data_IF_236070250093
#
_entry.id   IF_236070250093
#
_cell.length_a   1.000
_cell.length_b   1.000
_cell.length_c   1.000
_cell.angle_alpha   90.00
_cell.angle_beta   90.00
_cell.angle_gamma   90.00
#
_symmetry.space_group_name_H-M   'P 1'
#
loop_
_entity.id
_entity.type
_entity.pdbx_description
1 polymer ?
#
# COMPACT_ATOMS: atom_id res chain seq x y z
N UNK A 1 -18.15 -24.39 25.74
CA UNK A 1 -18.72 -23.23 25.19
C UNK A 1 -18.28 -22.27 25.86
N UNK A 2 -17.59 -21.34 24.92
CA UNK A 2 -16.52 -20.07 25.44
C UNK A 2 -16.67 -19.23 24.47
N UNK A 3 -17.32 -18.38 23.72
CA UNK A 3 -17.57 -17.70 22.50
C UNK A 3 -16.08 -16.77 21.94
N UNK A 4 -15.41 -17.16 21.45
CA UNK A 4 -14.73 -15.84 20.14
C UNK A 4 -15.18 -15.72 19.42
N UNK A 5 -16.82 -15.35 19.30
CA UNK A 5 -17.44 -14.87 18.57
C UNK A 5 -17.87 -13.59 18.46
N UNK A 6 -17.52 -12.48 19.78
CA UNK A 6 -17.81 -11.26 20.29
C UNK A 6 -17.56 -10.27 19.65
N UNK A 7 -16.01 -10.33 18.89
CA UNK A 7 -15.27 -8.98 18.47
C UNK A 7 -15.80 -8.81 17.00
N UNK A 8 -16.25 -9.66 16.73
CA UNK A 8 -16.39 -9.41 14.97
C UNK A 8 -17.87 -8.63 14.34
N UNK A 9 -18.79 -8.14 15.69
CA UNK A 9 -19.69 -7.78 15.52
C UNK A 9 -19.40 -5.55 15.58
N UNK A 10 -18.59 -5.26 16.58
CA UNK A 10 -18.41 -4.23 16.84
C UNK A 10 -17.91 -3.25 15.49
N UNK A 11 -17.17 -3.32 14.23
CA UNK A 11 -16.77 -3.06 13.21
C UNK A 11 -17.94 -2.95 12.17
N UNK A 12 -18.68 -1.41 11.87
CA UNK A 12 -19.22 -1.34 10.36
C UNK A 12 -18.77 -2.06 9.51
N UNK A 13 -19.72 -3.20 8.79
CA UNK A 13 -19.66 -4.11 7.05
C UNK A 13 -18.21 -2.98 6.51
N UNK A 14 -17.84 -3.20 5.28
CA UNK A 14 -17.88 -2.19 5.05
C UNK A 14 -15.98 -1.50 5.82
N UNK A 15 -14.83 -1.85 5.06
CA UNK A 15 -13.56 -1.10 5.98
C UNK A 15 -14.03 0.11 5.09
N UNK A 16 -14.30 1.18 5.77
CA UNK A 16 -14.45 2.51 5.59
C UNK A 16 -12.90 2.97 4.63
N UNK A 17 -12.26 2.90 3.63
CA UNK A 17 -11.13 3.70 3.35
C UNK A 17 -11.35 4.87 3.04
N UNK A 18 -11.26 5.45 4.60
CA UNK A 18 -10.74 6.40 5.00
C UNK A 18 -9.48 6.91 3.95
N UNK A 19 -9.51 7.70 3.31
CA UNK A 19 -8.48 7.76 1.61
C UNK A 19 -7.36 8.08 2.37
N UNK A 20 -7.18 8.37 3.36
CA UNK A 20 -6.10 8.70 4.13
C UNK A 20 -4.99 8.12 4.46
N UNK A 21 -5.70 6.78 5.04
CA UNK A 21 -4.99 5.30 5.56
C UNK A 21 -3.91 4.89 4.54
N UNK A 22 -4.10 5.12 3.01
CA UNK A 22 -3.21 4.57 2.15
C UNK A 22 -2.88 5.43 0.94
N UNK A 23 -2.43 6.94 1.53
CA UNK A 23 -2.10 8.41 1.05
C UNK A 23 -0.37 7.24 1.40
N UNK A 24 0.15 7.90 0.19
CA UNK A 24 1.70 7.78 0.01
C UNK A 24 2.37 8.95 1.40
N UNK A 25 3.28 8.75 1.89
CA UNK A 25 4.32 9.73 3.01
C UNK A 25 4.80 10.16 1.38
N UNK A 26 4.15 11.54 1.36
CA UNK A 26 5.25 12.99 0.18
C UNK A 26 6.53 13.05 1.43
N UNK A 27 7.28 14.81 0.65
CA UNK A 27 7.98 14.87 1.36
C UNK A 27 7.82 15.69 2.82
N UNK A 28 7.03 16.85 2.37
CA UNK A 28 6.61 17.23 3.53
C UNK A 28 5.95 16.29 5.20
N UNK A 29 5.26 15.50 4.83
CA UNK A 29 5.19 14.18 5.67
C UNK A 29 6.37 13.28 6.47
N UNK A 30 7.26 13.50 5.23
CA UNK A 30 8.28 12.95 5.70
C UNK A 30 9.70 13.97 6.54
N UNK A 31 9.32 14.89 6.36
CA UNK A 31 9.95 16.35 6.81
C UNK A 31 9.61 16.34 9.09
N UNK A 32 8.23 16.57 8.80
CA UNK A 32 7.27 16.23 9.98
C UNK A 32 7.62 15.03 10.98
N UNK A 33 8.03 13.30 9.91
CA UNK A 33 8.73 12.31 10.30
C UNK A 33 9.77 12.07 11.51
N UNK A 34 10.75 13.24 10.37
CA UNK A 34 12.38 13.26 10.53
C UNK A 34 12.67 14.47 11.51
N UNK A 35 11.14 14.81 12.14
CA UNK A 35 11.64 16.27 13.31
C UNK A 35 12.31 15.09 14.47
N UNK A 36 13.45 15.56 15.13
CA UNK A 36 13.89 14.51 16.37
C UNK A 36 12.65 15.66 17.62
N UNK A 37 12.00 16.48 18.28
CA UNK A 37 11.47 17.18 18.53
C UNK A 37 10.31 17.02 19.15
N UNK A 38 9.26 16.11 17.86
CA UNK A 38 8.18 15.98 17.93
C UNK A 38 7.51 14.09 18.46
N UNK A 39 7.28 13.84 19.14
CA UNK A 39 6.30 12.36 19.25
C UNK A 39 6.29 11.95 18.62
N UNK A 40 6.13 10.50 18.19
CA UNK A 40 5.14 10.13 17.25
C UNK A 40 3.71 10.34 17.58
N UNK A 41 3.09 10.43 18.65
CA UNK A 41 1.90 11.16 18.84
C UNK A 41 1.68 11.79 18.17
N UNK A 42 2.34 13.28 18.60
CA UNK A 42 1.82 14.38 17.70
C UNK A 42 2.14 14.42 16.72
N UNK A 43 3.18 13.59 16.12
CA UNK A 43 3.25 13.23 14.18
C UNK A 43 1.97 12.92 13.90
N UNK A 44 1.24 12.17 14.22
CA UNK A 44 0.51 11.03 14.01
C UNK A 44 -0.72 12.29 14.41
N UNK A 45 -1.23 13.40 15.35
CA UNK A 45 -2.16 13.99 15.31
C UNK A 45 -1.74 15.28 14.30
N UNK A 46 -0.95 15.62 13.64
CA UNK A 46 -0.62 16.67 12.60
C UNK A 46 -0.81 15.94 11.45
N UNK A 47 -0.13 14.64 11.31
CA UNK A 47 -0.82 14.34 9.65
C UNK A 47 -2.02 13.74 9.61
N UNK A 48 -2.48 13.23 10.48
CA UNK A 48 -3.97 12.84 10.64
C UNK A 48 -3.98 11.28 10.10
N UNK A 49 -2.75 10.70 10.77
CA UNK A 49 -2.46 9.34 10.93
C UNK A 49 -2.25 8.34 12.16
N UNK A 50 -2.66 7.14 11.59
CA UNK A 50 -2.89 6.38 13.14
C UNK A 50 -1.07 6.09 13.54
N UNK A 51 -1.17 6.34 15.24
CA UNK A 51 -0.17 5.89 15.61
C UNK A 51 1.15 5.49 15.04
N UNK A 52 0.58 4.19 15.28
CA UNK A 52 1.24 2.65 14.58
C UNK A 52 1.91 2.81 13.16
N UNK A 53 1.24 3.40 12.22
CA UNK A 53 1.29 3.96 10.71
C UNK A 53 2.72 5.02 11.25
N UNK A 54 2.68 6.01 11.80
CA UNK A 54 3.78 7.10 11.58
C UNK A 54 5.20 6.29 13.00
N UNK A 55 4.62 5.22 13.58
CA UNK A 55 6.05 4.61 14.26
C UNK A 55 6.89 3.96 13.62
N UNK A 56 5.80 3.15 12.58
CA UNK A 56 7.11 2.15 11.38
C UNK A 56 7.62 2.78 10.60
N UNK A 57 6.59 4.22 9.88
CA UNK A 57 7.13 5.45 8.90
C UNK A 57 8.31 6.13 9.95
N UNK A 58 8.19 6.35 10.73
CA UNK A 58 9.49 7.38 11.54
C UNK A 58 10.90 6.09 11.24
N UNK A 59 10.43 5.33 11.93
CA UNK A 59 11.69 4.10 11.91
C UNK A 59 12.51 4.02 10.16
N UNK A 60 11.61 4.04 9.22
CA UNK A 60 11.66 3.63 8.24
C UNK A 60 12.52 4.73 7.44
N UNK A 61 12.11 5.80 7.73
CA UNK A 61 12.65 6.97 7.04
C UNK A 61 14.18 7.87 7.79
N UNK A 62 13.86 7.73 9.30
CA UNK A 62 14.61 7.98 9.88
C UNK A 62 16.52 7.15 10.08
N UNK A 63 16.26 5.42 9.33
CA UNK A 63 16.84 4.77 9.18
C UNK A 63 17.34 4.05 11.08
N UNK A 64 17.02 4.56 11.88
CA UNK A 64 16.89 4.09 13.00
C UNK A 64 17.09 2.79 13.36
N UNK A 65 17.97 1.94 13.26
CA UNK A 65 17.96 0.55 13.86
C UNK A 65 18.73 0.55 15.21
N UNK A 66 18.33 -0.45 16.23
CA UNK A 66 19.08 -0.29 17.38
C UNK A 66 20.09 -1.36 17.27
N UNK A 67 21.92 -1.63 17.74
CA UNK A 67 22.42 -2.72 17.58
C UNK A 67 21.84 -3.85 17.27
N UNK A 68 20.76 -4.54 17.98
CA UNK A 68 20.49 -6.00 18.71
C UNK A 68 19.42 -6.11 17.26
N UNK A 69 18.86 -5.12 16.58
CA UNK A 69 18.06 -5.32 15.71
C UNK A 69 18.50 -5.06 14.50
N UNK A 70 19.78 -5.62 13.66
CA UNK A 70 20.71 -5.67 13.12
C UNK A 70 20.34 -7.18 12.36
N UNK A 71 19.90 -7.50 11.06
CA UNK A 71 20.32 -9.08 10.75
C UNK A 71 18.88 -9.58 11.52
N UNK A 72 17.58 -9.02 11.79
CA UNK A 72 16.12 -9.44 11.96
C UNK A 72 15.20 -9.00 10.81
N UNK A 73 13.79 -9.32 11.03
CA UNK A 73 12.99 -9.45 10.26
C UNK A 73 12.61 -7.68 10.77
N UNK A 74 13.07 -6.59 11.66
CA UNK A 74 12.71 -5.39 12.37
C UNK A 74 13.42 -4.55 11.50
N UNK A 75 14.60 -4.92 11.54
CA UNK A 75 16.33 -4.13 11.26
C UNK A 75 15.69 -3.63 9.88
N UNK A 76 15.49 -5.00 8.83
CA UNK A 76 14.85 -5.06 7.36
C UNK A 76 13.74 -4.03 7.29
N UNK A 77 13.15 -4.39 7.71
CA UNK A 77 11.42 -3.72 8.09
C UNK A 77 11.84 -2.02 8.50
N UNK A 78 12.17 -1.71 9.40
CA UNK A 78 12.90 -0.18 9.28
C UNK A 78 13.92 0.40 8.11
N UNK A 79 14.15 -0.79 7.43
CA UNK A 79 14.45 0.09 5.91
C UNK A 79 16.27 -0.08 6.05
N UNK A 80 17.13 -0.64 7.05
CA UNK A 80 18.54 -0.69 7.48
C UNK A 80 19.21 -1.60 5.93
N UNK A 81 20.28 -1.29 5.46
CA UNK A 81 20.61 -2.11 4.22
C UNK A 81 22.22 -2.54 4.63
N UNK A 82 22.67 -2.70 5.34
CA UNK A 82 23.96 -3.54 6.24
C UNK A 82 23.94 -4.83 5.53
N UNK A 83 24.88 -5.30 5.61
CA UNK A 83 25.29 -7.18 5.02
C UNK A 83 24.42 -7.66 6.34
N UNK A 84 24.33 -7.21 7.75
CA UNK A 84 23.52 -8.34 7.91
C UNK A 84 21.77 -8.56 7.40
N UNK A 85 21.47 -7.04 7.48
CA UNK A 85 19.94 -7.02 7.31
C UNK A 85 19.57 -7.85 5.74
N UNK A 86 20.93 -7.65 4.67
CA UNK A 86 20.95 -7.70 3.60
C UNK A 86 20.76 -9.04 3.49
N UNK A 87 21.53 -10.37 4.10
CA UNK A 87 21.76 -11.38 4.76
C UNK A 87 20.12 -11.86 4.52
N UNK A 88 20.18 -11.56 6.05
CA UNK A 88 18.66 -11.42 6.53
C UNK A 88 17.41 -11.81 5.40
N UNK A 89 17.28 -10.76 4.58
CA UNK A 89 16.27 -10.69 3.69
C UNK A 89 16.96 -11.69 2.37
N UNK A 90 17.79 -12.15 2.01
CA UNK A 90 18.22 -13.36 1.08
C UNK A 90 18.04 -14.77 1.72
N UNK A 91 17.93 -14.67 3.04
CA UNK A 91 17.55 -15.88 3.52
C UNK A 91 16.47 -16.22 3.45
N UNK A 92 15.58 -14.98 4.07
CA UNK A 92 14.19 -14.98 4.19
C UNK A 92 13.39 -15.27 2.98
N UNK A 93 13.98 -14.90 1.96
CA UNK A 93 13.46 -15.16 0.41
C UNK A 93 13.57 -16.48 0.10
N UNK A 94 14.71 -17.23 0.44
CA UNK A 94 15.13 -18.50 -0.04
C UNK A 94 13.82 -19.44 1.02
N UNK A 95 13.48 -18.87 2.20
CA UNK A 95 12.59 -19.97 2.72
C UNK A 95 11.80 -19.84 2.48
N UNK A 96 10.53 -18.73 1.25
CA UNK A 96 9.33 -18.16 0.63
C UNK A 96 9.06 -19.66 -0.47
N UNK A 97 8.07 -19.89 0.07
CA UNK A 97 7.25 -20.72 -0.68
C UNK A 97 6.49 -19.49 -2.05
N UNK A 98 7.64 -18.59 -3.29
CA UNK A 98 7.16 -18.41 -3.91
C UNK A 98 5.79 -18.87 -4.60
N UNK A 99 5.56 -19.58 -4.75
CA UNK A 99 4.51 -20.87 -5.71
C UNK A 99 3.02 -20.21 -4.91
N UNK A 100 3.18 -20.62 -3.65
CA UNK A 100 2.32 -20.26 -2.82
C UNK A 100 1.86 -18.82 -2.68
N UNK A 101 3.03 -17.50 -2.52
CA UNK A 101 2.29 -16.31 -2.29
C UNK A 101 2.07 -16.42 -3.48
N UNK A 102 2.44 -16.16 -4.80
CA UNK A 102 2.07 -15.89 -6.35
C UNK A 102 0.41 -16.62 -6.24
N UNK A 103 0.46 -17.63 -5.77
CA UNK A 103 -0.95 -18.29 -5.89
C UNK A 103 -1.97 -17.17 -4.89
N UNK A 104 -1.78 -17.28 -4.07
CA UNK A 104 -2.61 -16.06 -2.84
C UNK A 104 -2.63 -14.97 -3.68
N UNK A 105 -1.75 -14.21 -4.59
CA UNK A 105 -1.35 -12.73 -5.25
C UNK A 105 -2.91 -12.92 -6.10
N UNK A 106 -2.53 -13.86 -6.83
CA UNK A 106 -3.70 -14.33 -8.00
C UNK A 106 -4.95 -14.58 -7.36
N UNK A 107 -5.15 -15.25 -6.27
CA UNK A 107 -6.47 -15.30 -6.06
C UNK A 107 -6.90 -13.93 -5.36
N UNK A 108 -6.12 -13.04 -4.41
CA UNK A 108 -6.45 -11.73 -4.36
C UNK A 108 -6.65 -11.19 -5.52
N UNK A 109 -6.10 -10.94 -7.06
CA UNK A 109 -6.48 -10.09 -7.72
C UNK A 109 -7.73 -11.04 -8.08
N UNK A 110 -8.39 -11.92 -8.71
CA UNK A 110 -9.17 -12.59 -9.15
C UNK A 110 -10.65 -11.94 -8.50
N UNK A 111 -10.29 -11.77 -6.84
CA UNK A 111 -11.56 -11.63 -6.18
C UNK A 111 -11.98 -9.87 -6.76
N UNK A 112 -10.77 -9.10 -6.74
CA UNK A 112 -10.84 -7.20 -7.08
C UNK A 112 -11.64 -7.48 -8.77
N UNK A 113 -10.85 -8.53 -9.40
CA UNK A 113 -11.78 -8.46 -11.09
C UNK A 113 -12.76 -8.47 -11.01
N UNK A 114 -13.71 -10.11 -9.96
CA UNK A 114 -15.07 -10.06 -10.03
C UNK A 114 -15.69 -8.99 -9.48
N UNK A 115 -15.47 -8.04 -8.60
CA UNK A 115 -15.96 -6.96 -8.30
C UNK A 115 -16.12 -6.12 -9.43
N UNK A 116 -15.38 -6.08 -10.18
CA UNK A 116 -15.69 -4.91 -11.31
C UNK A 116 -16.07 -5.25 -12.62
N UNK A 117 -16.03 -6.76 -12.76
CA UNK A 117 -16.53 -7.40 -14.14
C UNK A 117 -18.05 -6.83 -14.50
N UNK A 118 -18.85 -6.70 -13.06
CA UNK A 118 -20.78 -6.26 -13.81
C UNK A 118 -20.57 -4.82 -13.77
N UNK A 119 -19.46 -3.89 -13.61
CA UNK A 119 -19.90 -2.88 -13.92
C UNK A 119 -18.44 -2.08 -14.95
N UNK A 120 -17.68 -3.17 -15.75
CA UNK A 120 -16.89 -2.86 -17.00
C UNK A 120 -17.36 -2.39 -18.21
N UNK A 121 -17.95 -1.64 -18.73
CA UNK A 121 -18.52 -1.35 -19.58
C UNK A 121 -17.45 -0.66 -21.12
N UNK A 122 -16.92 -0.33 -20.21
CA UNK A 122 -15.45 0.73 -21.35
C UNK A 122 -14.42 -0.66 -21.28
N UNK A 123 -15.20 -1.52 -22.38
CA UNK A 123 -14.08 -2.70 -22.90
C UNK A 123 -13.66 -2.26 -24.28
N UNK A 124 -12.31 -2.42 -24.31
CA UNK A 124 -11.52 -1.79 -25.64
C UNK A 124 -11.66 -0.42 -26.02
N UNK A 125 -12.47 0.49 -25.30
CA UNK A 125 -12.41 2.06 -25.64
C UNK A 125 -11.46 2.39 -25.10
N UNK A 126 -10.95 3.54 -25.71
CA UNK A 126 -9.68 4.14 -26.07
C UNK A 126 -9.58 4.85 -24.38
N UNK A 127 -8.14 5.30 -23.63
CA UNK A 127 -8.10 5.84 -22.69
C UNK A 127 -7.89 7.33 -22.98
N UNK A 128 -8.81 8.02 -22.53
CA UNK A 128 -8.74 9.26 -22.41
C UNK A 128 -7.67 10.16 -21.41
N UNK A 129 -7.60 11.38 -21.60
CA UNK A 129 -6.62 12.16 -20.32
C UNK A 129 -7.14 12.49 -19.29
N UNK A 130 -8.44 12.71 -19.52
CA UNK A 130 -9.48 12.27 -18.25
C UNK A 130 -9.07 11.11 -17.25
N UNK A 131 -9.37 9.94 -18.66
CA UNK A 131 -9.61 8.77 -17.75
C UNK A 131 -8.25 8.03 -16.93
N UNK A 132 -6.88 8.35 -17.64
CA UNK A 132 -5.71 8.77 -17.14
C UNK A 132 -5.71 8.70 -16.05
N UNK A 133 -5.86 10.31 -15.83
CA UNK A 133 -5.70 11.24 -14.76
C UNK A 133 -6.54 10.19 -13.39
N UNK A 134 -7.43 9.99 -13.19
CA UNK A 134 -8.16 9.05 -12.59
C UNK A 134 -7.58 7.66 -12.40
N UNK A 135 -7.29 6.93 -13.17
CA UNK A 135 -6.24 5.40 -13.62
C UNK A 135 -5.00 5.87 -12.58
N UNK A 136 -4.66 6.91 -12.98
CA UNK A 136 -2.73 7.00 -12.40
C UNK A 136 -3.03 7.68 -11.32
N UNK A 137 -3.59 8.01 -10.45
CA UNK A 137 -3.52 9.06 -9.44
C UNK A 137 -3.15 8.06 -7.62
N UNK A 138 -2.17 8.73 -7.66
CA UNK A 138 -1.16 8.00 -6.55
C UNK A 138 -2.34 7.46 -5.07
N UNK A 139 -3.25 8.85 -4.82
CA UNK A 139 -4.11 8.40 -3.46
C UNK A 139 -5.37 7.58 -4.17
N UNK A 140 -5.83 7.18 -4.99
CA UNK A 140 -6.74 6.76 -5.33
C UNK A 140 -6.30 5.03 -5.57
N UNK A 141 -7.28 4.28 -4.80
CA UNK A 141 -7.37 2.40 -4.79
C UNK A 141 -7.54 2.23 -6.17
N UNK A 142 -6.92 1.14 -6.68
CA UNK A 142 -7.15 0.24 -8.28
C UNK A 142 -8.63 0.38 -8.28
N UNK A 143 -9.45 -0.64 -7.10
CA UNK A 143 -10.16 -1.25 -7.30
C UNK A 143 -11.47 0.35 -7.25
N UNK A 144 -11.08 1.09 -6.82
CA UNK A 144 -12.19 2.17 -6.97
C UNK A 144 -11.78 3.44 -8.08
N UNK A 145 -10.93 3.50 -8.61
CA UNK A 145 -10.57 3.71 -9.87
C UNK A 145 -11.47 2.86 -11.15
N UNK A 146 -10.93 1.91 -10.93
CA UNK A 146 -11.72 0.87 -11.82
C UNK A 146 -12.95 0.31 -11.97
N UNK A 147 -13.94 0.99 -10.61
CA UNK A 147 -15.43 1.05 -10.30
C UNK A 147 -15.77 2.49 -11.09
N UNK A 148 -15.20 3.88 -10.98
CA UNK A 148 -15.17 4.85 -11.22
C UNK A 148 -15.35 4.99 -12.73
N UNK A 149 -14.15 4.13 -13.65
CA UNK A 149 -13.68 4.23 -14.94
C UNK A 149 -14.98 3.20 -15.36
N UNK A 150 -15.42 2.27 -15.00
CA UNK A 150 -16.24 1.40 -15.70
C UNK A 150 -15.44 0.46 -16.06
N UNK A 151 -14.06 0.44 -15.64
CA UNK A 151 -13.07 -0.81 -16.18
C UNK A 151 -12.97 -1.60 -15.40
N UNK A 152 -12.13 -2.92 -15.65
CA UNK A 152 -11.84 -3.60 -14.93
C UNK A 152 -10.07 -3.45 -14.09
N UNK A 153 -10.27 -4.02 -12.57
CA UNK A 153 -8.69 -3.87 -12.15
C UNK A 153 -7.18 -3.99 -12.88
N UNK A 154 -7.82 -5.05 -13.91
CA UNK A 154 -6.81 -5.26 -14.44
C UNK A 154 -6.18 -4.25 -15.19
N UNK A 155 -7.08 -3.54 -16.25
CA UNK A 155 -7.06 -2.42 -16.98
C UNK A 155 -6.55 -1.30 -16.68
N UNK A 156 -6.87 -1.05 -15.15
CA UNK A 156 -6.10 -0.30 -14.55
C UNK A 156 -4.68 -0.19 -14.59
N UNK A 157 -4.21 -1.30 -14.20
CA UNK A 157 -2.80 -2.04 -13.88
C UNK A 157 -2.38 -1.50 -15.19
N UNK A 158 -2.75 -2.49 -16.06
CA UNK A 158 -2.39 -1.89 -17.33
C UNK A 158 -2.22 -0.68 -17.92
N UNK A 159 -2.66 0.56 -17.48
CA UNK A 159 -2.55 2.09 -17.41
C UNK A 159 -1.90 2.33 -17.22
N UNK A 160 -1.44 2.24 -15.63
CA UNK A 160 -0.59 2.59 -14.52
C UNK A 160 1.06 2.42 -15.00
N UNK A 161 0.86 1.17 -15.88
CA UNK A 161 2.60 0.54 -16.25
C UNK A 161 2.99 1.78 -17.46
N UNK A 162 1.98 2.09 -18.16
CA UNK A 162 2.05 2.69 -19.72
C UNK A 162 2.05 3.84 -19.54
N UNK A 163 1.36 4.63 -18.54
CA UNK A 163 1.43 6.58 -18.35
C UNK A 163 1.36 6.32 -16.94
N UNK A 164 1.88 8.12 -16.85
CA UNK A 164 1.75 9.16 -16.07
C UNK A 164 0.52 9.62 -15.69
N UNK A 165 0.37 10.32 -14.52
CA UNK A 165 -0.70 10.96 -14.22
C UNK A 165 -0.96 12.20 -14.73
N UNK A 166 0.00 12.58 -15.52
CA UNK A 166 0.35 14.03 -16.58
C UNK A 166 -0.75 13.43 -18.08
N UNK A 167 -0.70 11.96 -18.36
CA UNK A 167 -1.30 11.61 -19.67
C UNK A 167 -0.42 11.37 -20.38
N UNK A 168 1.07 11.50 -20.00
CA UNK A 168 2.55 11.16 -21.13
C UNK A 168 2.50 9.57 -20.75
N UNK A 169 3.20 9.26 -21.74
CA UNK A 169 3.70 7.90 -21.73
C UNK A 169 5.44 7.61 -20.67
N UNK A 170 4.76 6.53 -19.79
CA UNK A 170 6.17 6.21 -19.19
C UNK A 170 7.00 5.47 -20.46
N UNK A 171 7.93 5.76 -20.52
CA UNK A 171 9.39 4.97 -21.19
C UNK A 171 9.62 4.24 -20.78
#
# INVERSE_FOLDING_TARGET
MGSVHGARMMYPRGRVHELDRSRRWNADDIAVLTDPTLTVREIAQQLGRSVGSVYYARHRYTGKVTPEQHGTATGWQYGCKCDACQQYNRDHLAEKDLAADAARARAFNRKRQDQTIPSAHHHKQPWTGEDIAVACDPNMPVLDAALQLGRTTRAVYAARSRYNSDGTLKN
#
